data_IF_222466992940
#
_entry.id   IF_222466992940
#
_cell.length_a   1.000
_cell.length_b   1.000
_cell.length_c   1.000
_cell.angle_alpha   90.00
_cell.angle_beta   90.00
_cell.angle_gamma   90.00
#
_symmetry.space_group_name_H-M   'P 1'
#
loop_
_entity.id
_entity.type
_entity.pdbx_description
1 polymer ?
#
# COMPACT_ATOMS: atom_id res chain seq x y z
N UNK A 1 -15.96 15.57 22.79
CA UNK A 1 -15.83 14.60 21.85
C UNK A 1 -16.08 14.35 20.09
N UNK A 2 -15.70 13.82 19.69
CA UNK A 2 -15.68 13.80 18.24
C UNK A 2 -17.13 13.02 17.48
N UNK A 3 -18.02 13.50 16.91
CA UNK A 3 -19.00 13.22 16.57
C UNK A 3 -19.15 12.49 15.07
N UNK A 4 -17.25 12.06 14.56
CA UNK A 4 -17.07 11.01 13.88
C UNK A 4 -16.69 9.78 14.25
N UNK A 5 -16.71 9.58 15.26
CA UNK A 5 -16.60 7.98 16.31
C UNK A 5 -16.96 6.62 14.49
N UNK A 6 -18.26 6.76 14.84
CA UNK A 6 -18.76 5.95 13.55
C UNK A 6 -18.65 6.25 12.47
N UNK A 7 -18.24 7.05 11.53
CA UNK A 7 -17.95 7.38 10.31
C UNK A 7 -16.86 6.81 10.20
N UNK A 8 -16.75 5.65 8.47
CA UNK A 8 -15.64 5.31 8.25
C UNK A 8 -14.40 6.29 7.71
N UNK A 9 -14.95 7.60 7.59
CA UNK A 9 -13.53 8.55 7.26
C UNK A 9 -12.93 8.53 5.71
N UNK A 10 -12.07 9.07 5.48
CA UNK A 10 -11.71 9.21 4.50
C UNK A 10 -11.06 7.70 3.74
N UNK A 11 -11.80 6.60 4.09
CA UNK A 11 -11.58 5.18 3.72
C UNK A 11 -12.69 5.27 2.46
N UNK A 12 -13.64 5.49 2.28
CA UNK A 12 -14.25 5.56 0.94
C UNK A 12 -15.66 6.20 1.29
N UNK A 13 -16.72 6.08 0.76
CA UNK A 13 -18.56 6.51 1.38
C UNK A 13 -18.96 6.92 0.11
N UNK A 14 -19.68 7.79 0.81
CA UNK A 14 -20.64 8.48 -0.13
C UNK A 14 -20.14 9.86 -0.56
N UNK A 15 -18.93 10.34 0.06
CA UNK A 15 -18.25 11.71 -0.31
C UNK A 15 -16.55 11.11 -0.93
N UNK A 16 -16.31 10.25 -0.22
CA UNK A 16 -14.84 10.31 -0.54
C UNK A 16 -14.71 8.85 -1.49
N UNK A 17 -13.65 8.68 -2.38
CA UNK A 17 -13.44 7.64 -3.21
C UNK A 17 -13.14 6.36 -2.40
N UNK A 18 -12.94 5.50 -3.14
CA UNK A 18 -12.30 4.31 -1.79
C UNK A 18 -10.96 4.33 -1.89
N UNK A 19 -10.37 4.58 -1.03
CA UNK A 19 -8.79 3.90 -0.82
C UNK A 19 -8.26 3.25 -1.06
N UNK A 20 -8.27 2.00 -1.43
CA UNK A 20 -7.71 0.56 -2.02
C UNK A 20 -8.05 0.75 -3.16
N UNK A 21 -7.53 1.41 -4.45
CA UNK A 21 -7.86 1.30 -5.93
C UNK A 21 -7.44 -0.09 -6.86
N UNK A 22 -7.65 -0.46 -7.64
CA UNK A 22 -7.22 -2.17 -7.59
C UNK A 22 -5.80 -1.41 -8.64
N UNK A 23 -5.99 -0.23 -9.39
CA UNK A 23 -5.27 0.00 -10.24
C UNK A 23 -4.36 0.33 -9.99
N UNK A 24 -3.99 1.05 -9.01
CA UNK A 24 -2.59 1.21 -8.40
C UNK A 24 -1.45 0.14 -8.13
N UNK A 25 -2.77 -0.81 -7.13
CA UNK A 25 -2.02 -1.91 -6.87
C UNK A 25 -1.65 -3.04 -8.14
N UNK A 26 -2.30 -2.73 -8.81
CA UNK A 26 -1.88 -3.96 -10.41
C UNK A 26 -0.21 -2.39 -10.73
N UNK A 27 -0.62 -1.32 -11.03
CA UNK A 27 0.50 -0.45 -11.16
C UNK A 27 1.42 -0.48 -10.79
N UNK A 28 1.74 -0.94 -9.19
CA UNK A 28 2.64 -1.70 -8.27
C UNK A 28 3.19 -3.08 -8.64
N UNK A 29 2.74 -4.10 -8.64
CA UNK A 29 3.22 -4.85 -8.84
C UNK A 29 3.72 -5.33 -10.27
N UNK A 30 3.17 -4.29 -11.43
CA UNK A 30 3.91 -4.21 -12.11
C UNK A 30 5.08 -3.57 -13.05
N UNK A 31 5.65 -2.85 -11.48
CA UNK A 31 7.26 -2.11 -11.66
C UNK A 31 7.48 -3.28 -10.59
N UNK A 32 7.25 -3.88 -9.79
CA UNK A 32 7.83 -4.08 -8.97
C UNK A 32 8.56 -5.90 -10.08
N UNK A 33 7.50 -6.52 -10.57
CA UNK A 33 7.80 -7.62 -11.62
C UNK A 33 8.89 -7.18 -12.85
N UNK A 34 8.75 -6.21 -13.15
CA UNK A 34 9.70 -5.46 -14.22
C UNK A 34 11.17 -5.63 -13.55
N UNK A 35 11.36 -5.14 -12.29
CA UNK A 35 12.47 -4.84 -11.10
C UNK A 35 13.11 -7.25 -10.75
N UNK A 36 12.27 -7.60 -10.77
CA UNK A 36 12.74 -8.80 -10.58
C UNK A 36 12.75 -9.37 -11.43
N UNK A 37 12.50 -9.01 -12.95
CA UNK A 37 12.99 -9.72 -13.85
C UNK A 37 13.32 -8.96 -14.72
N UNK A 38 14.52 -8.04 -14.28
CA UNK A 38 15.98 -7.60 -14.58
C UNK A 38 16.94 -8.31 -14.44
N UNK A 39 18.25 -8.60 -14.90
CA UNK A 39 19.28 -8.96 -14.81
C UNK A 39 20.44 -9.07 -13.21
N UNK A 40 20.65 -9.61 -12.50
CA UNK A 40 21.37 -9.05 -11.18
C UNK A 40 22.68 -8.96 -11.93
N UNK A 41 23.64 -9.96 -12.85
CA UNK A 41 24.67 -9.88 -12.79
C UNK A 41 25.13 -9.56 -14.62
N UNK A 42 26.41 -9.26 -14.76
CA UNK A 42 27.31 -8.71 -15.74
C UNK A 42 26.67 -9.91 -17.27
N UNK A 43 27.15 -11.29 -16.29
CA UNK A 43 27.30 -12.39 -17.82
C UNK A 43 25.51 -13.00 -17.86
N UNK A 44 24.50 -12.34 -17.42
CA UNK A 44 23.22 -12.64 -17.81
C UNK A 44 23.22 -11.63 -18.69
N UNK A 45 23.15 -10.34 -18.04
CA UNK A 45 23.00 -9.35 -19.05
C UNK A 45 23.95 -9.72 -20.62
N UNK A 46 24.91 -9.81 -20.65
CA UNK A 46 25.86 -10.82 -22.14
C UNK A 46 25.00 -11.67 -22.96
N UNK A 47 24.27 -12.49 -22.13
CA UNK A 47 23.77 -13.77 -22.67
C UNK A 47 22.45 -13.27 -23.23
N UNK A 48 22.03 -12.62 -22.52
CA UNK A 48 20.41 -11.46 -22.46
C UNK A 48 20.60 -10.71 -24.53
N UNK A 49 21.91 -10.34 -24.08
CA UNK A 49 22.16 -9.31 -25.88
C UNK A 49 22.73 -10.38 -26.71
N UNK A 50 23.12 -11.19 -26.19
CA UNK A 50 23.56 -12.45 -27.44
C UNK A 50 21.98 -12.84 -27.60
N UNK A 51 21.42 -13.43 -27.05
CA UNK A 51 19.62 -14.38 -27.25
C UNK A 51 19.14 -13.42 -28.24
N UNK A 52 18.95 -11.90 -28.10
CA UNK A 52 17.96 -11.54 -28.63
C UNK A 52 18.79 -11.24 -29.73
N UNK A 53 19.44 -10.73 -30.22
CA UNK A 53 20.58 -10.53 -31.33
C UNK A 53 21.84 -11.66 -32.11
N UNK A 54 21.24 -12.79 -31.83
CA UNK A 54 21.67 -14.26 -32.36
C UNK A 54 22.95 -13.26 -32.13
N UNK A 55 24.08 -13.40 -31.11
CA UNK A 55 25.32 -13.43 -31.15
C UNK A 55 26.19 -12.09 -31.81
N UNK A 56 25.38 -11.18 -32.62
CA UNK A 56 25.22 -10.33 -33.58
C UNK A 56 26.53 -9.21 -33.07
N UNK A 57 26.08 -8.98 -31.40
CA UNK A 57 26.91 -7.99 -30.81
C UNK A 57 27.89 -8.48 -29.84
N UNK A 58 28.02 -9.77 -29.87
CA UNK A 58 29.06 -10.12 -28.49
C UNK A 58 30.66 -9.77 -28.50
N UNK A 59 31.00 -9.79 -29.64
CA UNK A 59 32.55 -8.68 -30.04
C UNK A 59 32.11 -7.50 -29.22
N UNK A 60 31.38 -6.07 -29.64
CA UNK A 60 31.25 -5.25 -29.25
C UNK A 60 31.26 -4.99 -27.54
N UNK A 61 30.30 -5.91 -26.69
CA UNK A 61 30.18 -6.04 -25.74
C UNK A 61 31.37 -6.91 -24.94
N UNK A 62 32.33 -7.91 -25.40
CA UNK A 62 33.53 -8.04 -25.05
C UNK A 62 34.79 -7.14 -25.55
N UNK A 63 34.44 -6.44 -26.46
CA UNK A 63 35.29 -4.42 -26.10
C UNK A 63 35.01 -4.18 -25.60
N UNK A 64 33.78 -3.47 -25.05
CA UNK A 64 33.11 -2.39 -24.23
C UNK A 64 33.81 -2.82 -22.70
N UNK A 65 33.27 -4.89 -22.51
CA UNK A 65 33.81 -4.57 -20.87
C UNK A 65 35.21 -4.83 -20.31
N UNK A 66 36.05 -4.79 -21.34
CA UNK A 66 37.34 -4.28 -21.00
C UNK A 66 37.97 -2.79 -20.75
N UNK A 67 36.81 -1.75 -20.72
CA UNK A 67 37.28 -0.74 -20.71
C UNK A 67 36.83 -0.62 -19.26
N UNK A 68 37.19 0.07 -18.26
CA UNK A 68 36.71 0.20 -16.74
C UNK A 68 36.04 0.72 -16.43
N UNK A 69 35.63 2.09 -17.45
CA UNK A 69 35.17 3.33 -17.28
C UNK A 69 33.37 2.24 -17.33
N UNK A 70 33.27 1.58 -18.56
CA UNK A 70 31.71 0.69 -18.65
C UNK A 70 32.11 -0.13 -17.89
N UNK A 71 32.89 -0.90 -17.46
CA UNK A 71 32.75 -2.04 -16.50
C UNK A 71 32.47 -1.89 -15.05
N UNK A 72 32.85 -0.77 -14.64
CA UNK A 72 32.20 -0.30 -13.13
C UNK A 72 31.25 -0.30 -13.31
N UNK A 73 30.56 0.79 -13.86
CA UNK A 73 29.12 1.05 -14.06
C UNK A 73 28.44 0.17 -14.46
N UNK A 74 28.54 -0.68 -15.72
CA UNK A 74 27.38 -2.05 -15.18
C UNK A 74 27.77 -3.24 -14.34
N UNK A 75 28.90 -3.49 -13.44
CA UNK A 75 29.27 -4.18 -12.50
C UNK A 75 28.26 -3.46 -11.45
N UNK A 76 28.25 -2.02 -10.73
CA UNK A 76 27.11 -1.41 -10.10
C UNK A 76 26.14 -1.13 -10.12
N UNK A 77 25.57 -1.05 -11.30
CA UNK A 77 24.07 -1.03 -11.70
C UNK A 77 24.13 -2.61 -11.16
N UNK A 78 24.12 -3.80 -11.96
CA UNK A 78 24.06 -4.83 -11.74
C UNK A 78 23.69 -5.39 -10.12
N UNK A 79 24.75 -5.20 -9.44
CA UNK A 79 25.01 -5.06 -8.14
C UNK A 79 24.05 -4.56 -7.51
N UNK A 80 23.37 -3.35 -7.67
CA UNK A 80 22.26 -2.57 -7.13
C UNK A 80 21.16 -2.80 -7.63
N UNK A 81 20.95 -3.38 -8.90
CA UNK A 81 19.77 -4.44 -9.34
C UNK A 81 19.58 -5.41 -8.56
N UNK A 82 20.48 -6.25 -8.14
CA UNK A 82 20.25 -7.66 -7.07
C UNK A 82 20.08 -6.73 -5.61
N UNK A 83 20.49 -5.52 -5.39
CA UNK A 83 20.08 -5.26 -3.68
C UNK A 83 18.30 -5.00 -3.90
N UNK A 84 18.17 -4.13 -5.03
CA UNK A 84 16.84 -3.69 -5.51
C UNK A 84 15.43 -4.98 -5.61
N UNK A 85 15.94 -5.93 -6.16
CA UNK A 85 15.52 -7.42 -6.32
C UNK A 85 15.01 -7.89 -4.80
N UNK A 86 16.26 -8.13 -4.15
CA UNK A 86 16.17 -8.62 -2.89
C UNK A 86 14.77 -7.84 -1.86
N UNK A 87 15.03 -6.43 -1.96
CA UNK A 87 13.93 -5.70 -1.70
C UNK A 87 12.68 -6.08 -2.07
N UNK A 88 12.32 -6.03 -3.30
CA UNK A 88 11.14 -6.70 -4.14
C UNK A 88 10.58 -8.08 -3.13
N UNK A 89 11.13 -8.87 -2.84
CA UNK A 89 10.63 -10.28 -2.21
C UNK A 89 9.85 -9.70 -1.12
N UNK A 90 9.82 -9.04 -0.20
CA UNK A 90 8.76 -8.53 0.57
C UNK A 90 6.80 -8.56 -0.04
N UNK A 91 7.32 -8.44 -1.37
CA UNK A 91 5.64 -8.36 -2.06
C UNK A 91 5.20 -9.98 -2.03
N UNK A 92 6.17 -11.39 -2.65
CA UNK A 92 5.88 -12.43 -2.46
C UNK A 92 6.03 -12.98 -0.47
N UNK A 93 6.55 -12.29 -0.03
CA UNK A 93 7.04 -12.83 1.32
C UNK A 93 5.82 -12.11 2.57
N UNK A 94 4.55 -11.92 1.83
CA UNK A 94 3.39 -11.29 2.72
C UNK A 94 2.91 -10.06 2.29
N UNK A 95 3.80 -9.22 1.28
CA UNK A 95 3.23 -7.76 0.97
C UNK A 95 1.95 -7.88 0.43
N UNK A 96 1.87 -8.95 -0.56
CA UNK A 96 0.64 -9.13 -1.16
C UNK A 96 -0.90 -9.54 -0.39
N UNK A 97 -0.52 -10.86 0.31
CA UNK A 97 -0.97 -10.72 1.39
C UNK A 97 -1.74 -10.02 2.17
N UNK A 98 -0.70 -9.33 2.83
CA UNK A 98 -0.94 -7.88 3.69
C UNK A 98 -2.34 -7.03 2.94
N UNK A 99 -1.82 -6.40 1.80
CA UNK A 99 -2.71 -5.78 1.21
C UNK A 99 -4.52 -6.45 0.97
N UNK A 100 -4.50 -7.39 1.38
CA UNK A 100 -6.01 -8.02 0.77
C UNK A 100 -6.03 -8.45 2.30
N UNK A 101 -4.80 -8.81 3.96
CA UNK A 101 -5.72 -8.19 4.61
C UNK A 101 -6.26 -7.42 5.20
N UNK A 102 -5.88 -5.95 4.47
CA UNK A 102 -6.11 -4.61 5.08
C UNK A 102 -7.96 -4.25 4.45
N UNK A 103 -7.93 -4.75 2.92
CA UNK A 103 -9.37 -4.74 2.55
C UNK A 103 -10.37 -5.16 3.53
N UNK A 104 -9.97 -6.65 3.70
CA UNK A 104 -10.95 -7.60 4.42
C UNK A 104 -11.03 -7.22 6.12
N UNK A 105 -10.17 -6.14 6.28
CA UNK A 105 -10.89 -5.07 7.53
C UNK A 105 -11.52 -4.53 8.04
N UNK A 106 -11.06 -4.20 6.37
CA UNK A 106 -12.70 -3.29 5.91
C UNK A 106 -14.14 -3.82 6.24
N UNK A 107 -13.94 -4.82 5.89
CA UNK A 107 -14.96 -5.61 5.70
C UNK A 107 -15.61 -6.14 6.61
N UNK A 108 -14.68 -6.55 7.61
CA UNK A 108 -14.88 -7.01 8.71
C UNK A 108 -16.00 -6.11 9.95
N UNK A 109 -15.23 -4.82 9.62
CA UNK A 109 -15.44 -3.73 10.62
C UNK A 109 -16.50 -3.26 10.08
N UNK A 110 -16.95 -3.52 8.90
CA UNK A 110 -18.16 -3.05 8.40
C UNK A 110 -19.24 -3.73 8.47
N UNK A 111 -19.14 -5.15 9.38
CA UNK A 111 -20.22 -6.45 9.09
C UNK A 111 -20.42 -6.54 10.56
N UNK A 112 -19.33 -5.73 11.58
CA UNK A 112 -19.33 -5.48 13.04
C UNK A 112 -20.50 -4.27 13.04
N UNK A 113 -20.44 -3.13 12.61
CA UNK A 113 -21.55 -1.87 12.39
C UNK A 113 -23.11 -2.73 11.82
N UNK A 114 -22.79 -3.33 10.64
CA UNK A 114 -24.07 -3.22 9.59
C UNK A 114 -24.59 -4.35 10.01
N UNK A 115 -24.61 -5.34 10.20
CA UNK A 115 -25.03 -6.60 10.59
C UNK A 115 -24.78 -6.88 12.39
N UNK A 116 -23.78 -7.49 13.17
CA UNK A 116 -23.60 -7.61 14.38
C UNK A 116 -24.61 -6.69 15.03
N UNK A 117 -24.32 -5.45 15.01
CA UNK A 117 -24.78 -4.66 15.98
C UNK A 117 -25.64 -3.41 15.55
N UNK A 118 -26.48 -3.59 14.44
CA UNK A 118 -26.99 -3.11 13.54
C UNK A 118 -28.31 -3.00 14.20
N UNK A 119 -28.74 -3.95 15.16
CA UNK A 119 -30.32 -4.18 15.93
C UNK A 119 -29.90 -3.47 16.93
N UNK A 120 -29.25 -3.86 18.09
CA UNK A 120 -28.95 -2.67 19.09
C UNK A 120 -28.64 -1.31 18.83
N UNK A 121 -27.70 -1.18 17.53
CA UNK A 121 -27.25 0.75 17.65
C UNK A 121 -28.90 1.32 16.92
N UNK A 122 -29.46 0.84 16.49
CA UNK A 122 -30.93 1.31 16.45
C UNK A 122 -31.69 1.72 16.96
N UNK A 123 -31.39 0.84 18.07
CA UNK A 123 -32.40 0.45 19.64
C UNK A 123 -32.07 1.52 20.42
N UNK A 124 -30.42 2.32 20.27
CA UNK A 124 -30.14 3.11 21.22
C UNK A 124 -30.53 4.29 20.39
N UNK A 125 -30.56 4.47 18.67
CA UNK A 125 -30.75 5.37 17.86
C UNK A 125 -32.11 6.16 18.44
N UNK A 126 -33.19 5.05 18.89
CA UNK A 126 -34.76 5.22 19.26
C UNK A 126 -34.76 5.51 20.04
N UNK A 127 -34.09 5.14 21.63
CA UNK A 127 -33.95 5.51 22.77
C UNK A 127 -33.78 6.84 22.77
N UNK A 128 -32.39 7.68 22.53
CA UNK A 128 -31.68 8.63 22.61
C UNK A 128 -32.59 9.70 21.63
N UNK A 129 -33.50 9.42 20.55
CA UNK A 129 -34.81 10.45 20.29
C UNK A 129 -35.60 10.68 20.70
N UNK A 130 -35.96 9.77 21.80
CA UNK A 130 -37.44 9.71 22.31
C UNK A 130 -36.43 10.52 23.75
N UNK A 131 -35.14 11.18 23.90
CA UNK A 131 -34.81 11.56 25.51
C UNK A 131 -34.78 11.20 26.37
N UNK A 132 -34.31 9.84 26.64
CA UNK A 132 -34.41 8.88 27.47
C UNK A 132 -33.74 7.92 27.15
N UNK A 133 -32.22 7.27 27.43
CA UNK A 133 -31.81 6.40 26.99
C UNK A 133 -31.46 5.39 28.98
N UNK A 134 -32.07 3.83 28.35
CA UNK A 134 -31.93 2.88 29.57
C UNK A 134 -30.86 3.23 30.06
N UNK A 135 -30.61 2.79 31.43
CA UNK A 135 -29.55 2.07 31.99
C UNK A 135 -28.56 1.06 30.87
N UNK A 136 -29.58 0.11 30.86
CA UNK A 136 -28.99 -0.91 29.56
C UNK A 136 -28.83 -0.87 28.60
N UNK A 137 -29.46 0.26 27.55
CA UNK A 137 -29.14 0.76 26.32
C UNK A 137 -27.83 1.14 26.05
N UNK A 138 -27.20 2.18 27.58
CA UNK A 138 -25.96 2.77 28.16
C UNK A 138 -25.22 2.16 27.95
N UNK A 139 -24.99 0.88 28.70
CA UNK A 139 -24.08 -0.05 28.83
C UNK A 139 -24.09 -0.98 27.69
N UNK A 140 -24.93 -1.12 27.14
CA UNK A 140 -24.46 -1.98 25.71
C UNK A 140 -24.22 -1.07 24.77
N UNK A 141 -24.00 0.24 24.42
CA UNK A 141 -23.85 1.27 24.07
C UNK A 141 -22.02 1.25 23.56
N UNK A 142 -21.65 1.64 25.54
CA UNK A 142 -20.26 1.21 26.06
C UNK A 142 -19.60 0.04 25.61
N UNK A 143 -20.13 -1.22 25.34
CA UNK A 143 -19.75 -2.19 25.64
C UNK A 143 -19.44 -2.36 23.62
N UNK A 144 -20.92 -1.93 22.66
CA UNK A 144 -20.42 -1.58 21.45
C UNK A 144 -19.07 -0.74 20.86
N UNK A 145 -19.02 0.64 21.60
CA UNK A 145 -18.09 1.47 21.52
C UNK A 145 -16.29 1.06 21.99
N UNK A 146 -16.24 -0.45 23.16
CA UNK A 146 -15.15 -0.76 23.79
C UNK A 146 -14.78 -2.20 22.68
N UNK A 147 -15.47 -2.63 21.89
CA UNK A 147 -15.43 -3.85 20.99
C UNK A 147 -15.17 -3.52 19.99
N UNK A 148 -15.67 -2.33 19.12
CA UNK A 148 -15.05 -1.77 18.06
C UNK A 148 -13.79 -1.03 18.33
N UNK A 149 -13.60 -0.69 19.40
CA UNK A 149 -12.46 0.46 19.34
C UNK A 149 -11.17 -0.88 19.37
N UNK A 150 -11.60 -2.12 20.19
CA UNK A 150 -10.46 -2.92 19.86
C UNK A 150 -10.02 -3.54 18.54
N UNK A 151 -11.41 -3.83 18.20
CA UNK A 151 -11.04 -4.27 16.47
C UNK A 151 -10.36 -3.29 15.89
N UNK A 152 -10.54 -2.07 15.84
CA UNK A 152 -10.01 -0.84 15.15
C UNK A 152 -8.27 -0.84 15.40
N UNK A 153 -8.24 -1.08 16.98
CA UNK A 153 -7.17 -1.40 17.49
C UNK A 153 -5.94 -2.56 16.70
N UNK A 154 -6.87 -3.38 16.59
CA UNK A 154 -6.31 -4.98 15.91
C UNK A 154 -5.71 -4.61 14.27
N UNK A 155 -6.50 -4.08 13.69
CA UNK A 155 -6.63 -3.64 12.32
C UNK A 155 -5.40 -2.59 12.38
N UNK A 156 -5.38 -1.50 13.06
CA UNK A 156 -4.28 -0.72 13.25
C UNK A 156 -3.30 -1.27 13.56
N UNK A 157 -2.90 -2.18 14.41
CA UNK A 157 -1.54 -3.47 14.50
C UNK A 157 -0.77 -3.69 13.21
N UNK A 158 -1.90 -4.80 12.44
CA UNK A 158 -2.19 -4.91 11.34
C UNK A 158 -1.70 -4.19 10.17
N UNK A 159 -2.18 -2.99 10.15
CA UNK A 159 -1.73 -1.92 8.91
C UNK A 159 -0.44 -1.44 9.12
N UNK A 160 0.22 -1.15 10.46
CA UNK A 160 1.59 -1.12 10.84
C UNK A 160 2.54 -2.06 10.25
N UNK A 161 2.48 -3.25 10.36
CA UNK A 161 3.35 -3.79 9.86
C UNK A 161 3.98 -3.53 8.24
N UNK A 162 2.62 -3.35 7.29
CA UNK A 162 3.06 -3.20 6.17
C UNK A 162 3.32 -2.04 6.12
N UNK A 163 3.13 -1.22 6.81
CA UNK A 163 3.74 0.56 6.72
C UNK A 163 4.87 0.03 6.83
N UNK A 164 5.68 -0.58 7.76
CA UNK A 164 6.86 -0.43 8.17
C UNK A 164 7.73 -1.22 6.65
N UNK A 165 7.40 -2.35 6.34
CA UNK A 165 7.55 -2.97 4.90
C UNK A 165 7.71 -2.17 3.79
N UNK A 166 6.21 -1.15 3.62
CA UNK A 166 6.67 -1.28 2.42
C UNK A 166 7.83 0.19 2.56
N UNK A 167 7.85 0.92 4.33
CA UNK A 167 9.08 2.13 4.02
C UNK A 167 10.41 1.56 4.24
N UNK A 168 10.80 0.31 4.55
CA UNK A 168 12.06 -0.18 3.81
C UNK A 168 12.52 -0.37 2.66
N UNK A 169 11.42 -1.36 1.51
CA UNK A 169 11.54 -1.14 0.52
C UNK A 169 11.98 0.08 -0.51
N UNK A 170 11.09 1.21 0.25
CA UNK A 170 11.64 2.07 -0.57
C UNK A 170 12.66 3.31 -0.25
N UNK A 171 13.11 2.59 1.24
CA UNK A 171 14.25 3.34 1.77
C UNK A 171 15.44 2.62 0.46
N UNK A 172 15.72 1.72 0.18
CA UNK A 172 16.30 1.43 -1.38
C UNK A 172 16.26 2.05 -1.92
N UNK A 173 14.62 2.23 -2.61
CA UNK A 173 14.50 2.76 -3.82
C UNK A 173 14.80 4.44 -3.99
N UNK A 174 14.64 4.79 -3.19
CA UNK A 174 15.59 5.97 -2.87
C UNK A 174 16.70 6.44 -3.46
N UNK A 175 17.36 5.56 -3.06
CA UNK A 175 19.05 5.13 -3.99
C UNK A 175 19.21 5.03 -5.55
N UNK A 176 17.95 4.56 -6.10
CA UNK A 176 17.61 4.51 -7.79
C UNK A 176 18.44 5.74 -8.53
N UNK A 177 18.01 7.24 -8.21
CA UNK A 177 18.12 8.05 -8.98
C UNK A 177 19.70 8.43 -8.67
N UNK A 178 20.25 8.33 -7.69
CA UNK A 178 21.84 8.41 -7.38
C UNK A 178 22.70 7.31 -8.63
N UNK A 179 22.03 5.56 -8.10
CA UNK A 179 22.95 4.61 -8.92
C UNK A 179 23.27 4.82 -10.23
N UNK A 180 21.60 5.61 -10.80
CA UNK A 180 21.58 5.79 -12.24
C UNK A 180 22.58 6.92 -12.64
N UNK A 181 22.19 8.14 -11.84
CA UNK A 181 23.30 9.23 -11.99
C UNK A 181 24.96 9.02 -12.28
N UNK A 182 25.09 8.15 -11.34
CA UNK A 182 26.46 7.94 -11.53
C UNK A 182 26.62 6.36 -12.26
N UNK A 183 26.48 5.89 -12.99
CA UNK A 183 26.45 4.51 -13.91
C UNK A 183 26.52 5.05 -15.19
N UNK A 184 24.96 5.70 -15.40
CA UNK A 184 24.73 6.51 -17.00
C UNK A 184 26.02 6.88 -17.63
N UNK A 185 26.44 7.96 -17.58
CA UNK A 185 27.74 8.56 -18.19
C UNK A 185 28.51 7.72 -18.41
N UNK A 186 29.60 7.17 -17.83
CA UNK A 186 30.41 6.60 -17.91
C UNK A 186 30.29 5.24 -19.09
N UNK A 187 29.12 4.47 -19.04
CA UNK A 187 28.53 3.27 -19.99
C UNK A 187 28.20 4.03 -20.70
N UNK A 188 27.47 5.51 -21.78
CA UNK A 188 27.40 6.00 -22.48
C UNK A 188 28.85 6.80 -23.33
N UNK A 189 29.89 6.90 -22.54
CA UNK A 189 31.05 7.79 -23.15
C UNK A 189 32.06 6.50 -23.51
N UNK A 190 31.38 5.06 -22.94
CA UNK A 190 32.38 4.37 -23.62
C UNK A 190 32.22 3.44 -25.12
N UNK A 191 30.86 4.61 -25.67
CA UNK A 191 30.41 3.94 -27.20
C UNK A 191 31.50 4.32 -28.24
N UNK A 192 31.49 3.69 -29.05
CA UNK A 192 32.69 4.10 -30.56
C UNK A 192 31.95 4.01 -31.45
N UNK A 193 30.96 3.06 -31.76
CA UNK A 193 30.67 2.56 -32.77
C UNK A 193 29.28 2.32 -33.04
N UNK A 194 28.38 2.35 -34.14
CA UNK A 194 26.56 2.04 -34.05
C UNK A 194 27.03 0.62 -33.65
N UNK A 195 27.70 -0.48 -33.39
CA UNK A 195 27.39 -1.63 -32.53
C UNK A 195 27.24 -1.29 -31.03
N UNK A 196 28.60 -0.78 -30.80
CA UNK A 196 28.52 -0.52 -29.38
C UNK A 196 26.96 0.13 -28.02
N UNK A 197 26.91 1.30 -29.31
CA UNK A 197 25.35 1.87 -29.42
C UNK A 197 24.26 1.01 -29.04
N UNK A 198 24.17 -0.18 -29.55
CA UNK A 198 23.23 -1.32 -29.64
C UNK A 198 23.19 -2.11 -28.23
N UNK A 199 24.70 -1.99 -27.75
CA UNK A 199 25.20 -2.78 -26.58
C UNK A 199 24.20 -1.77 -25.51
N UNK A 200 24.98 -0.83 -25.61
CA UNK A 200 24.49 0.57 -24.43
C UNK A 200 22.67 0.44 -24.41
N UNK A 201 21.85 0.70 -25.21
CA UNK A 201 20.70 0.65 -25.53
C UNK A 201 20.02 -0.25 -24.71
N UNK A 202 20.31 -1.75 -25.03
CA UNK A 202 19.75 -3.17 -24.69
C UNK A 202 19.91 -2.64 -23.53
N UNK A 203 21.47 -2.71 -22.19
CA UNK A 203 21.60 -2.30 -20.98
C UNK A 203 20.79 -1.43 -20.36
N UNK A 204 20.15 0.00 -21.23
CA UNK A 204 19.27 1.07 -20.34
C UNK A 204 17.94 0.25 -20.09
N UNK A 205 17.79 -0.94 -21.58
CA UNK A 205 16.29 -0.98 -21.57
C UNK A 205 16.40 -2.27 -20.73
N UNK A 206 17.01 -3.10 -20.36
CA UNK A 206 16.91 -4.16 -19.09
C UNK A 206 17.35 -4.14 -17.96
N UNK A 207 18.37 -2.72 -17.85
CA UNK A 207 18.98 -2.64 -16.40
C UNK A 207 18.53 -0.99 -16.02
N UNK A 208 18.53 -0.23 -16.48
CA UNK A 208 18.26 1.40 -16.36
C UNK A 208 16.91 1.84 -16.14
N UNK A 209 16.12 0.69 -17.18
CA UNK A 209 14.43 1.20 -17.33
C UNK A 209 13.96 0.79 -15.98
N UNK A 210 13.86 -0.35 -15.49
CA UNK A 210 13.40 -0.66 -14.33
C UNK A 210 13.63 -0.12 -13.06
N UNK A 211 14.77 0.46 -13.17
CA UNK A 211 15.05 1.31 -11.57
C UNK A 211 14.55 2.78 -11.68
N UNK A 212 15.03 3.27 -13.31
CA UNK A 212 13.81 4.18 -13.35
C UNK A 212 12.44 4.48 -13.30
N UNK A 213 12.02 3.19 -13.47
CA UNK A 213 10.26 2.99 -13.03
C UNK A 213 10.37 2.73 -12.05
N UNK A 214 10.94 2.42 -10.87
CA UNK A 214 10.82 2.06 -9.34
C UNK A 214 11.33 3.45 -8.57
N UNK A 215 12.15 4.85 -9.26
CA UNK A 215 12.61 5.99 -8.55
C UNK A 215 11.39 7.03 -9.04
N UNK A 216 10.42 6.50 -10.43
CA UNK A 216 9.19 7.69 -10.63
C UNK A 216 8.63 7.23 -9.31
N UNK A 217 8.03 5.93 -9.14
CA UNK A 217 6.78 5.90 -8.19
C UNK A 217 7.23 5.41 -6.87
N UNK A 218 8.41 5.77 -6.76
CA UNK A 218 9.65 5.61 -4.56
C UNK A 218 8.24 5.79 -3.54
N UNK A 219 7.30 6.66 -3.97
CA UNK A 219 5.91 7.08 -3.02
C UNK A 219 4.25 6.58 -3.22
N UNK A 220 4.45 5.75 -3.91
CA UNK A 220 2.54 5.73 -4.64
C UNK A 220 2.09 5.05 -3.74
N UNK A 221 2.40 3.90 -3.14
CA UNK A 221 1.54 3.06 -2.19
C UNK A 221 1.71 3.27 -1.00
N UNK A 222 3.37 4.12 -0.29
CA UNK A 222 3.15 4.24 1.08
C UNK A 222 2.05 5.52 1.61
N UNK A 223 1.85 6.62 0.97
CA UNK A 223 1.13 7.53 1.54
C UNK A 223 -0.80 6.93 1.70
N UNK A 224 -1.17 5.77 0.84
CA UNK A 224 -2.24 5.17 1.05
C UNK A 224 -2.21 3.97 2.64
N UNK A 225 -1.48 3.20 2.57
CA UNK A 225 -1.20 2.70 3.83
C UNK A 225 -0.89 3.67 5.23
N UNK A 226 -0.39 4.50 4.74
CA UNK A 226 -0.28 5.28 6.14
C UNK A 226 -1.99 5.90 6.34
N UNK A 227 -2.21 6.10 5.40
CA UNK A 227 -3.90 6.58 5.84
C UNK A 227 -4.73 6.11 6.11
N UNK A 228 -4.55 4.59 5.81
CA UNK A 228 -5.21 3.45 6.39
C UNK A 228 -4.73 3.34 7.83
N UNK A 229 -3.23 3.37 8.59
CA UNK A 229 -3.54 3.02 10.00
C UNK A 229 -3.50 4.42 10.78
N UNK A 230 -3.77 5.23 10.01
CA UNK A 230 -3.97 6.54 10.79
C UNK A 230 -5.82 6.88 11.24
N UNK A 231 -6.34 6.27 9.42
CA UNK A 231 -7.87 5.90 9.89
C UNK A 231 -7.85 4.79 11.08
N UNK A 232 -7.47 4.26 10.82
CA UNK A 232 -7.38 2.76 12.43
C UNK A 232 -7.09 3.34 13.69
N UNK A 233 -6.28 4.29 13.86
CA UNK A 233 -6.09 4.87 14.91
C UNK A 233 -7.03 5.62 15.26
N UNK A 234 -7.37 6.36 14.79
CA UNK A 234 -8.42 7.71 14.91
C UNK A 234 -10.01 7.17 15.14
N UNK A 235 -10.31 5.76 14.68
CA UNK A 235 -11.27 5.18 14.83
C UNK A 235 -11.06 4.77 16.27
N UNK A 236 -10.07 3.61 16.43
CA UNK A 236 -9.87 3.09 17.87
C UNK A 236 -9.85 4.20 19.30
N UNK A 237 -9.36 4.98 19.15
CA UNK A 237 -9.37 6.34 19.72
C UNK A 237 -10.29 7.07 20.17
N UNK A 238 -11.20 7.47 19.42
CA UNK A 238 -12.27 7.84 18.90
C UNK A 238 -13.38 6.93 19.69
N UNK A 239 -13.80 5.82 19.81
CA UNK A 239 -14.55 4.90 19.97
C UNK A 239 -14.32 4.68 21.77
N UNK A 240 -13.25 4.72 22.19
CA UNK A 240 -12.27 4.95 22.97
C UNK A 240 -13.01 5.58 24.01
N UNK A 241 -12.72 6.44 23.81
CA UNK A 241 -12.81 7.69 24.71
C UNK A 241 -14.03 8.40 24.37
N UNK A 242 -15.17 7.77 23.77
CA UNK A 242 -16.66 7.95 23.45
C UNK A 242 -16.79 6.65 25.02
N UNK A 243 -16.86 5.39 24.63
CA UNK A 243 -16.77 4.93 25.81
C UNK A 243 -16.33 5.00 27.20
N UNK A 244 -14.81 5.64 27.83
CA UNK A 244 -14.30 5.83 28.64
C UNK A 244 -15.18 6.92 29.36
N UNK A 245 -15.77 7.70 28.60
CA UNK A 245 -16.11 9.13 29.27
C UNK A 245 -17.18 9.40 29.15
N UNK A 246 -18.31 8.47 28.44
CA UNK A 246 -19.61 8.43 28.36
C UNK A 246 -20.29 8.93 29.61
N UNK A 247 -19.90 8.70 31.07
CA UNK A 247 -20.51 9.33 32.16
C UNK A 247 -20.23 10.90 31.97
N UNK A 248 -19.39 11.27 31.42
CA UNK A 248 -19.35 12.77 31.42
C UNK A 248 -20.03 13.77 30.89
N UNK A 249 -20.93 13.31 29.74
CA UNK A 249 -21.28 13.41 28.69
C UNK A 249 -22.77 14.13 28.91
N UNK A 250 -22.81 15.24 29.04
CA UNK A 250 -23.83 15.91 29.53
C UNK A 250 -24.80 16.25 28.32
N UNK A 251 -26.02 15.56 28.39
CA UNK A 251 -26.94 15.76 27.18
C UNK A 251 -26.41 14.31 26.40
N UNK A 252 -26.27 13.22 26.92
CA UNK A 252 -26.01 11.99 25.95
C UNK A 252 -26.74 11.49 24.98
N UNK A 253 -28.39 11.48 25.23
CA UNK A 253 -29.37 11.70 23.84
C UNK A 253 -28.88 12.43 22.73
N UNK A 254 -28.46 13.62 23.13
CA UNK A 254 -28.04 14.81 22.06
C UNK A 254 -26.97 14.37 21.21
N UNK A 255 -25.66 14.10 22.00
CA UNK A 255 -25.05 13.77 21.54
C UNK A 255 -24.80 12.23 20.68
N UNK A 256 -25.66 11.19 21.13
CA UNK A 256 -25.74 9.89 20.50
C UNK A 256 -26.74 10.50 19.30
N UNK A 257 -27.31 11.14 19.13
CA UNK A 257 -28.08 11.69 17.93
C UNK A 257 -27.39 12.57 17.09
N UNK A 258 -26.30 13.33 17.63
CA UNK A 258 -25.29 13.53 16.68
C UNK A 258 -24.38 12.99 15.86
N UNK A 259 -24.09 11.57 16.49
CA UNK A 259 -23.27 10.74 16.01
C UNK A 259 -23.83 10.36 14.62
N UNK A 260 -24.73 10.66 14.17
CA UNK A 260 -25.54 10.26 12.47
C UNK A 260 -25.24 8.64 12.14
N UNK A 261 -25.82 8.19 12.87
CA UNK A 261 -25.60 6.79 13.20
C UNK A 261 -26.09 5.97 12.17
N UNK A 262 -27.15 6.18 11.34
CA UNK A 262 -27.91 5.78 10.28
C UNK A 262 -26.97 6.19 9.11
N UNK A 263 -26.43 7.57 8.92
CA UNK A 263 -25.38 7.64 7.83
C UNK A 263 -24.22 6.67 7.99
N UNK A 264 -23.55 6.53 9.00
CA UNK A 264 -22.43 5.89 9.62
C UNK A 264 -22.80 4.00 8.76
N UNK A 265 -24.24 3.81 8.79
CA UNK A 265 -24.55 2.63 8.32
C UNK A 265 -24.51 2.60 6.93
N UNK A 266 -25.42 3.39 5.99
CA UNK A 266 -25.39 3.83 4.57
C UNK A 266 -24.01 3.73 4.16
N UNK A 267 -23.07 4.74 4.81
CA UNK A 267 -21.11 4.19 4.68
C UNK A 267 -20.51 3.51 4.52
N UNK A 268 -20.75 2.78 5.49
CA UNK A 268 -19.85 1.68 5.89
C UNK A 268 -20.44 0.38 5.27
N UNK A 269 -21.84 -0.12 4.88
CA UNK A 269 -22.31 -0.87 3.68
C UNK A 269 -21.88 -0.58 2.09
N UNK A 270 -21.53 0.68 1.69
CA UNK A 270 -20.95 1.20 0.91
C UNK A 270 -19.34 0.56 0.63
N UNK A 271 -18.88 1.12 1.80
CA UNK A 271 -17.46 0.74 1.61
C UNK A 271 -16.98 -0.59 2.38
N UNK A 272 -18.10 -1.46 2.29
CA UNK A 272 -17.67 -3.07 2.44
C UNK A 272 -17.86 -3.19 1.15
N UNK A 273 -18.89 -3.12 0.48
CA UNK A 273 -18.67 -3.88 -1.31
C UNK A 273 -17.39 -2.78 -2.18
N UNK A 274 -17.10 -2.45 -1.95
CA UNK A 274 -15.60 -1.48 -2.54
C UNK A 274 -14.50 -2.63 -1.94
N UNK A 275 -14.55 -2.39 -0.45
CA UNK A 275 -13.74 -3.19 0.01
C UNK A 275 -13.06 -4.92 -0.65
N UNK A 276 -14.64 -5.71 -0.36
CA UNK A 276 -14.77 -6.77 -1.14
C UNK A 276 -14.63 -6.64 -2.61
N UNK A 277 -15.00 -6.11 -3.59
CA UNK A 277 -14.77 -5.88 -4.55
C UNK A 277 -13.26 -5.71 -4.87
N UNK A 278 -12.68 -5.16 -4.33
CA UNK A 278 -11.02 -4.88 -4.46
C UNK A 278 -10.73 -6.27 -3.98
N UNK A 279 -10.41 -6.91 -2.88
CA UNK A 279 -10.45 -8.17 -2.60
C UNK A 279 -10.79 -9.46 -3.55
N UNK A 280 -11.28 -9.54 -4.34
CA UNK A 280 -11.83 -10.04 -5.30
C UNK A 280 -10.66 -10.10 -6.61
N UNK A 281 -10.53 -8.75 -6.94
CA UNK A 281 -9.81 -8.10 -7.91
C UNK A 281 -8.39 -8.25 -7.62
N UNK A 282 -8.14 -7.82 -6.94
CA UNK A 282 -6.90 -8.09 -6.15
C UNK A 282 -6.00 -9.24 -5.54
N UNK A 283 -6.99 -10.64 -5.64
CA UNK A 283 -6.40 -11.48 -5.07
C UNK A 283 -5.52 -12.24 -6.75
N UNK A 284 -5.95 -11.60 -7.91
CA UNK A 284 -5.30 -11.74 -8.89
C UNK A 284 -4.17 -11.27 -9.43
N UNK A 285 -3.99 -10.27 -8.60
CA UNK A 285 -2.25 -9.49 -9.09
C UNK A 285 -1.28 -10.20 -8.60
N UNK A 286 -0.52 -10.60 -9.63
CA UNK A 286 1.10 -11.24 -9.93
C UNK A 286 1.75 -9.97 -9.83
#
# INVERSE_FOLDING_TARGET
>A
MNHLVFSPRELGGKYSPFLLTIDEWRQFANYLNNCISAPTRVDQLRILISNIHEGKFIKSWDSLIQRDSFRIGVEEATAFTSKVKEECDFWDNGGHKGILILSQNIVAFADLITIKYYNDLNQIISEALNGKLSPNTKSKFVNICKDLSNHAQTYYQQSQSMATSISEFYSVILECDAVINKCKPPIINSMRTADDYVVVNNIFRFLFRPLTTMAIYRDSVLPIIRKVHRIWSAISYDLKDTADNIEDIENLEEFIAALELELAFEDWKQIRDEAENFYKNASNIS
#
